data_IF_799484095963
#
_entry.id   IF_799484095963
#
_cell.length_a   1.000
_cell.length_b   1.000
_cell.length_c   1.000
_cell.angle_alpha   90.00
_cell.angle_beta   90.00
_cell.angle_gamma   90.00
#
_symmetry.space_group_name_H-M   'P 1'
#
loop_
_entity.id
_entity.type
_entity.pdbx_description
1 polymer ?
#
# COMPACT_ATOMS: atom_id res chain seq x y z
N UNK A 1 -7.35 -17.80 33.08
CA UNK A 1 -7.77 -16.93 32.21
C UNK A 1 -6.37 -16.13 32.15
N UNK A 2 -5.38 -15.60 33.41
CA UNK A 2 -4.59 -14.21 33.23
C UNK A 2 -3.20 -14.70 32.61
N UNK A 3 -2.95 -16.00 32.63
CA UNK A 3 -1.46 -16.05 31.79
C UNK A 3 -1.60 -15.94 30.02
N UNK A 4 -2.79 -15.86 29.89
CA UNK A 4 -2.63 -15.67 28.22
C UNK A 4 -2.65 -14.06 28.16
N UNK A 5 -3.38 -12.93 28.99
CA UNK A 5 -3.60 -12.10 29.33
C UNK A 5 -2.30 -11.22 29.82
N UNK A 6 -1.54 -11.75 30.74
CA UNK A 6 0.22 -11.67 31.02
C UNK A 6 0.88 -12.10 29.77
N UNK A 7 0.51 -12.92 29.28
CA UNK A 7 1.84 -13.46 28.38
C UNK A 7 1.73 -12.31 26.97
N UNK A 8 0.07 -12.00 26.57
CA UNK A 8 -0.29 -10.89 25.48
C UNK A 8 0.21 -9.56 25.76
N UNK A 9 -0.06 -9.10 27.49
CA UNK A 9 0.78 -8.35 28.17
C UNK A 9 2.21 -7.69 28.08
N UNK A 10 2.71 -9.25 28.26
CA UNK A 10 4.54 -9.27 28.51
C UNK A 10 4.64 -9.17 26.65
N UNK A 11 4.34 -9.76 26.42
CA UNK A 11 4.53 -9.53 24.43
C UNK A 11 4.28 -8.03 23.95
N UNK A 12 3.07 -7.21 24.28
CA UNK A 12 3.37 -5.97 24.11
C UNK A 12 3.80 -4.98 24.77
N UNK A 13 4.39 -5.45 26.40
CA UNK A 13 5.29 -4.83 26.60
C UNK A 13 6.77 -5.16 26.26
N UNK A 14 7.08 -6.11 25.48
CA UNK A 14 8.47 -5.96 24.83
C UNK A 14 8.87 -5.69 23.91
N UNK A 15 7.69 -5.13 22.95
CA UNK A 15 7.49 -4.59 21.34
C UNK A 15 7.00 -3.15 22.14
N UNK A 16 7.43 -2.78 23.30
CA UNK A 16 7.17 -1.40 23.99
C UNK A 16 8.49 -0.60 24.64
N UNK A 17 9.35 -1.81 24.94
CA UNK A 17 10.62 -1.03 25.61
C UNK A 17 11.42 0.18 24.53
N UNK A 18 11.21 1.38 25.06
CA UNK A 18 12.00 2.44 24.03
C UNK A 18 13.47 1.87 24.60
N UNK A 19 14.24 1.44 23.21
CA UNK A 19 15.34 1.54 23.43
C UNK A 19 15.77 2.33 22.35
N UNK A 20 16.13 4.20 23.66
CA UNK A 20 16.33 5.24 23.06
C UNK A 20 18.12 5.27 22.24
N UNK A 21 18.13 3.83 21.49
CA UNK A 21 19.77 3.95 21.30
C UNK A 21 19.59 4.91 20.23
N UNK A 22 20.75 5.69 19.47
CA UNK A 22 20.47 6.94 18.48
C UNK A 22 20.70 6.01 17.36
N UNK A 23 20.14 6.42 16.27
CA UNK A 23 20.20 5.50 14.81
C UNK A 23 21.91 5.38 14.37
N UNK A 24 22.60 4.39 14.81
CA UNK A 24 24.00 3.86 15.02
C UNK A 24 23.73 3.25 13.28
N UNK A 25 24.97 3.92 12.88
CA UNK A 25 24.87 3.37 11.30
C UNK A 25 25.72 2.10 11.20
N UNK A 26 25.18 1.13 11.15
CA UNK A 26 25.94 -0.04 11.00
C UNK A 26 25.40 -0.54 10.04
N UNK A 27 26.01 -1.41 9.59
CA UNK A 27 26.08 -2.44 8.66
C UNK A 27 24.43 -3.27 8.24
N UNK A 28 24.08 -3.37 9.54
CA UNK A 28 22.61 -4.66 9.20
C UNK A 28 21.61 -2.99 8.68
N UNK A 29 21.78 -1.79 9.75
CA UNK A 29 20.96 -0.82 9.15
C UNK A 29 21.06 -0.06 8.13
N UNK A 30 22.25 -0.55 7.16
CA UNK A 30 22.47 0.09 5.82
C UNK A 30 22.18 -0.76 4.99
N UNK A 31 21.70 -1.89 5.16
CA UNK A 31 21.36 -3.18 3.91
C UNK A 31 19.46 -3.35 4.57
N UNK A 32 19.96 -2.61 5.51
CA UNK A 32 17.64 -2.69 6.09
C UNK A 32 17.27 -0.79 4.67
N UNK A 33 18.40 0.05 5.12
CA UNK A 33 17.87 0.81 4.41
C UNK A 33 17.89 0.65 2.75
N UNK A 34 19.03 -0.19 2.48
CA UNK A 34 18.95 -0.27 0.78
C UNK A 34 17.63 -1.21 0.77
N UNK A 35 17.22 -2.07 1.49
CA UNK A 35 16.48 -3.13 0.82
C UNK A 35 14.77 -2.33 1.04
N UNK A 36 14.72 -1.48 2.10
CA UNK A 36 13.47 -0.11 2.11
C UNK A 36 13.55 0.56 0.78
N UNK A 37 14.63 0.82 0.01
CA UNK A 37 14.43 1.55 -0.84
C UNK A 37 14.40 0.40 -2.20
N UNK A 38 14.60 -0.19 -1.90
CA UNK A 38 14.58 -2.01 -2.98
C UNK A 38 12.85 -1.74 -3.46
N UNK A 39 12.21 -2.08 -1.92
CA UNK A 39 10.62 -2.33 -1.56
C UNK A 39 10.48 -0.91 -2.24
N UNK A 40 10.76 0.40 -1.92
CA UNK A 40 10.04 1.63 -2.00
C UNK A 40 9.84 1.46 -4.03
N UNK A 41 11.22 1.38 -4.78
CA UNK A 41 10.87 1.11 -5.94
C UNK A 41 10.35 -0.08 -6.94
N UNK A 42 9.70 -1.13 -6.20
CA UNK A 42 8.76 -2.25 -6.90
C UNK A 42 7.94 -1.52 -6.43
N UNK A 43 7.24 -1.31 -5.26
CA UNK A 43 6.13 -0.39 -5.19
C UNK A 43 5.46 0.75 -5.86
N UNK A 44 6.86 1.52 -6.62
CA UNK A 44 6.12 2.78 -7.42
C UNK A 44 5.18 2.58 -8.76
N UNK A 45 5.38 1.32 -9.68
CA UNK A 45 4.08 1.23 -10.29
C UNK A 45 2.88 0.99 -9.85
N UNK A 46 2.82 0.79 -8.70
CA UNK A 46 1.28 0.30 -8.25
C UNK A 46 -0.01 1.25 -7.79
N UNK A 47 0.93 2.43 -7.66
CA UNK A 47 -0.04 3.98 -6.74
C UNK A 47 0.18 3.79 -5.85
N UNK A 48 -0.43 2.48 -4.81
CA UNK A 48 -0.80 1.99 -3.76
C UNK A 48 0.34 2.50 -3.18
N UNK A 49 0.88 3.66 -2.36
CA UNK A 49 2.02 3.46 -1.30
C UNK A 49 2.07 2.20 -0.21
N UNK A 50 3.30 1.47 -0.13
CA UNK A 50 3.46 0.44 0.29
C UNK A 50 3.02 0.30 2.02
N UNK A 51 2.53 1.21 2.34
CA UNK A 51 2.85 1.35 3.64
C UNK A 51 3.19 0.31 4.95
N UNK A 52 2.11 -0.56 4.35
CA UNK A 52 2.10 -2.05 5.37
C UNK A 52 3.44 -2.53 5.11
N UNK A 53 4.39 -2.75 4.00
CA UNK A 53 5.63 -2.98 3.80
C UNK A 53 6.79 -2.04 4.50
N UNK A 54 6.75 -0.74 4.76
CA UNK A 54 7.33 -0.08 5.28
C UNK A 54 7.10 -0.18 6.34
N UNK A 55 6.26 -0.40 7.40
CA UNK A 55 6.42 -1.05 9.00
C UNK A 55 6.82 -2.03 9.54
N UNK A 56 6.40 -3.30 8.31
CA UNK A 56 7.27 -4.27 8.55
C UNK A 56 9.03 -3.87 8.64
N UNK A 57 9.68 -3.16 7.32
CA UNK A 57 10.93 -2.99 7.39
C UNK A 57 11.65 -2.07 8.45
N UNK A 58 10.66 -1.08 8.84
CA UNK A 58 10.80 -0.91 10.32
C UNK A 58 11.43 -1.11 11.59
N UNK A 59 10.49 -2.24 11.62
CA UNK A 59 10.40 -2.70 12.66
C UNK A 59 11.30 -4.32 12.72
N UNK A 60 11.55 -4.99 11.39
CA UNK A 60 12.42 -5.74 11.70
C UNK A 60 14.11 -5.28 11.36
N UNK A 61 14.50 -4.39 10.67
CA UNK A 61 15.54 -3.48 10.39
C UNK A 61 15.93 -2.09 11.48
N UNK A 62 15.48 -1.46 11.56
CA UNK A 62 14.89 -0.42 12.61
C UNK A 62 15.02 -0.54 14.22
N UNK A 63 14.82 -1.81 14.52
CA UNK A 63 13.90 -2.59 15.90
C UNK A 63 13.46 -1.12 16.15
N UNK A 64 13.09 -0.24 15.74
CA UNK A 64 12.05 0.98 16.26
C UNK A 64 10.82 0.33 16.78
N UNK A 65 10.47 0.27 18.22
CA UNK A 65 8.68 0.49 18.62
C UNK A 65 7.39 0.56 17.43
N UNK A 66 6.63 -0.48 17.64
CA UNK A 66 5.84 -0.50 16.74
C UNK A 66 4.61 0.81 16.25
N UNK A 67 4.78 2.03 17.41
CA UNK A 67 4.03 2.93 17.08
C UNK A 67 5.29 3.96 16.62
N UNK A 68 6.23 3.83 16.70
CA UNK A 68 7.50 5.15 15.76
C UNK A 68 7.96 4.57 14.61
N UNK A 69 7.95 3.35 14.39
CA UNK A 69 7.95 2.74 13.06
C UNK A 69 6.90 2.66 12.00
N UNK A 70 5.71 2.94 12.45
CA UNK A 70 4.14 3.40 12.23
C UNK A 70 4.21 4.68 11.61
N UNK A 71 4.37 5.73 12.39
CA UNK A 71 4.66 7.19 12.34
C UNK A 71 5.59 7.43 11.36
N UNK A 72 6.71 6.89 11.31
CA UNK A 72 7.94 6.80 10.54
C UNK A 72 7.25 6.51 8.36
N UNK A 73 6.84 5.15 9.03
CA UNK A 73 6.29 4.77 7.39
C UNK A 73 5.41 5.72 7.28
N UNK A 74 3.98 6.71 7.60
CA UNK A 74 3.85 6.72 7.21
C UNK A 74 3.77 8.35 6.94
N UNK A 75 5.22 8.91 7.20
CA UNK A 75 6.05 10.26 6.98
C UNK A 75 6.92 10.33 5.57
N UNK A 76 7.33 8.47 5.70
CA UNK A 76 7.78 8.48 4.04
C UNK A 76 6.85 8.03 3.11
N UNK A 77 5.48 7.55 3.15
CA UNK A 77 4.55 7.48 2.19
C UNK A 77 3.82 8.66 1.64
N UNK A 78 3.72 9.77 2.50
CA UNK A 78 3.74 11.02 2.54
C UNK A 78 4.33 11.77 1.58
N UNK A 79 5.68 11.58 2.24
CA UNK A 79 6.73 12.13 1.79
C UNK A 79 6.66 11.86 0.32
N UNK A 80 6.97 10.87 -0.25
CA UNK A 80 6.76 9.77 -1.64
C UNK A 80 5.52 10.20 -2.88
N UNK A 81 4.46 10.35 -1.93
CA UNK A 81 3.60 10.86 -2.54
C UNK A 81 3.54 12.54 -2.78
N UNK A 82 4.02 13.38 -2.05
CA UNK A 82 4.25 15.13 -2.14
C UNK A 82 5.23 14.17 -3.66
N UNK A 83 6.32 13.77 -3.16
CA UNK A 83 7.84 14.01 -3.96
C UNK A 83 7.26 13.62 -5.74
N UNK A 84 6.52 13.01 -5.83
CA UNK A 84 5.13 12.22 -6.96
C UNK A 84 4.67 13.00 -7.78
N UNK A 85 3.29 13.98 -6.72
CA UNK A 85 2.80 15.38 -7.15
C UNK A 85 3.86 16.13 -7.76
N UNK A 86 4.58 16.81 -6.90
CA UNK A 86 5.43 17.40 -7.31
C UNK A 86 6.01 17.47 -8.79
N UNK A 87 6.85 16.26 -8.75
CA UNK A 87 7.23 15.64 -10.62
C UNK A 87 6.39 15.58 -11.52
N UNK A 88 4.93 15.30 -11.12
CA UNK A 88 4.07 15.23 -11.97
C UNK A 88 3.32 16.67 -12.62
N UNK A 89 3.32 17.30 -11.10
CA UNK A 89 2.58 18.85 -11.14
C UNK A 89 3.84 19.61 -12.54
N UNK A 90 5.12 19.23 -12.67
CA UNK A 90 5.82 19.90 -14.00
C UNK A 90 5.85 19.49 -15.24
N UNK A 91 5.01 18.09 -15.24
CA UNK A 91 5.48 17.41 -16.50
C UNK A 91 3.82 18.35 -17.18
N UNK A 92 4.39 18.96 -18.12
CA UNK A 92 2.77 19.24 -19.47
C UNK A 92 2.60 17.67 -20.16
N UNK A 93 1.15 17.95 -20.64
CA UNK A 93 0.76 16.85 -21.00
C UNK A 93 1.69 16.65 -22.82
N UNK A 94 2.10 15.73 -22.81
CA UNK A 94 2.67 15.49 -24.50
C UNK A 94 1.89 15.43 -25.59
N UNK A 95 0.77 15.02 -25.59
CA UNK A 95 -0.18 14.72 -26.22
C UNK A 95 -1.89 15.48 -26.55
N UNK A 96 -1.33 16.83 -26.18
CA UNK A 96 -2.38 18.00 -25.79
C UNK A 96 -1.69 19.26 -26.68
N UNK A 97 -2.28 20.01 -27.77
CA UNK A 97 -1.97 20.93 -28.60
C UNK A 97 -2.09 22.04 -27.35
N UNK A 98 -2.47 22.22 -25.86
CA UNK A 98 -2.60 23.34 -25.33
C UNK A 98 -1.50 22.66 -24.14
N UNK A 99 -1.06 23.75 -23.62
CA UNK A 99 -0.89 23.26 -22.00
C UNK A 99 -1.42 23.05 -20.97
N UNK A 100 -2.14 21.79 -21.09
CA UNK A 100 -2.56 21.20 -20.20
C UNK A 100 -1.85 20.46 -18.81
N UNK A 101 -2.59 20.68 -17.49
CA UNK A 101 -1.41 19.80 -16.55
C UNK A 101 -1.98 18.20 -16.45
N UNK A 102 -1.07 17.17 -16.59
CA UNK A 102 -0.73 16.04 -16.61
C UNK A 102 -1.73 15.11 -15.48
N UNK A 103 -2.02 16.39 -14.69
CA UNK A 103 -2.85 15.71 -13.50
C UNK A 103 -4.65 16.11 -13.61
N UNK A 104 -5.45 15.59 -13.69
CA UNK A 104 -6.99 15.95 -13.58
C UNK A 104 -7.03 16.23 -12.29
N UNK A 105 -6.96 17.49 -12.40
CA UNK A 105 -7.65 18.30 -10.23
C UNK A 105 -8.75 18.10 -10.22
N UNK A 106 -9.79 18.31 -11.26
CA UNK A 106 -11.40 17.92 -10.97
C UNK A 106 -11.95 16.62 -10.35
N UNK A 107 -11.43 15.43 -10.75
CA UNK A 107 -11.16 14.04 -10.59
C UNK A 107 -10.25 13.94 -9.23
N UNK A 108 -9.80 14.69 -8.84
CA UNK A 108 -8.92 14.34 -7.12
C UNK A 108 -9.95 15.63 -6.51
N UNK A 109 -10.14 16.24 -7.10
CA UNK A 109 -11.06 17.04 -6.11
C UNK A 109 -12.80 16.70 -5.83
N UNK A 110 -13.29 15.60 -6.62
CA UNK A 110 -14.47 15.13 -6.00
C UNK A 110 -13.93 13.75 -5.21
N UNK A 111 -12.91 13.03 -5.75
CA UNK A 111 -12.23 11.59 -5.06
C UNK A 111 -11.39 12.53 -3.35
N UNK A 112 -11.25 13.23 -3.24
CA UNK A 112 -10.64 13.57 -2.18
C UNK A 112 -11.15 14.14 -0.51
N UNK A 113 -12.47 15.03 -0.62
CA UNK A 113 -13.36 14.56 -0.10
C UNK A 113 -14.03 13.89 0.70
N UNK A 114 -14.58 12.64 0.01
CA UNK A 114 -14.74 11.28 0.70
C UNK A 114 -13.87 9.83 0.99
N UNK A 115 -12.50 10.29 0.50
CA UNK A 115 -11.89 9.52 1.37
C UNK A 115 -11.09 10.25 2.38
N UNK A 116 -11.21 12.11 2.59
CA UNK A 116 -10.79 12.17 3.98
C UNK A 116 -12.13 11.99 4.74
N UNK A 117 -13.58 11.71 4.14
CA UNK A 117 -14.29 11.40 4.98
C UNK A 117 -14.30 10.27 5.67
N UNK A 118 -13.64 9.08 4.57
CA UNK A 118 -13.67 7.57 5.51
C UNK A 118 -12.86 7.36 6.17
N UNK A 119 -11.29 8.03 6.46
CA UNK A 119 -10.15 8.01 7.22
C UNK A 119 -11.09 8.68 8.47
N UNK A 120 -11.47 10.08 8.52
CA UNK A 120 -12.36 10.50 9.87
C UNK A 120 -13.22 9.59 10.53
N UNK A 121 -14.23 9.02 9.59
CA UNK A 121 -15.26 7.75 10.11
C UNK A 121 -14.46 7.06 11.04
N UNK A 122 -13.16 6.31 10.14
CA UNK A 122 -12.84 4.96 10.27
C UNK A 122 -12.27 5.31 11.74
N UNK A 123 -11.50 6.46 11.91
CA UNK A 123 -10.72 6.72 13.42
C UNK A 123 -11.55 7.11 14.48
N UNK A 124 -12.74 7.92 14.05
CA UNK A 124 -13.75 7.53 15.19
C UNK A 124 -13.86 6.11 15.34
N UNK A 125 -15.10 5.22 14.43
CA UNK A 125 -15.19 3.98 14.56
C UNK A 125 -14.26 3.40 15.51
N UNK A 126 -12.71 3.46 15.46
CA UNK A 126 -11.62 2.57 15.96
C UNK A 126 -11.75 2.93 17.34
N UNK A 127 -12.00 3.68 17.68
CA UNK A 127 -11.79 4.59 18.74
C UNK A 127 -13.18 4.44 20.01
N UNK A 128 -14.49 4.06 19.25
CA UNK A 128 -16.06 3.18 20.17
C UNK A 128 -16.09 1.80 20.24
N UNK A 129 -15.69 1.08 18.79
CA UNK A 129 -15.56 -0.36 18.70
C UNK A 129 -14.70 -0.81 19.66
N UNK A 130 -15.11 -1.87 20.31
CA UNK A 130 -14.33 -3.34 20.57
C UNK A 130 -13.26 -3.56 19.67
N UNK A 131 -11.75 -4.22 20.10
CA UNK A 131 -10.78 -4.46 19.58
C UNK A 131 -11.21 -5.76 18.14
N UNK A 132 -12.00 -6.75 18.77
CA UNK A 132 -12.74 -8.13 18.58
C UNK A 132 -13.52 -7.54 17.34
N UNK A 133 -14.14 -6.60 17.49
CA UNK A 133 -15.30 -6.52 15.95
C UNK A 133 -14.19 -6.24 15.01
N UNK A 134 -13.26 -4.76 15.33
CA UNK A 134 -12.31 -4.43 14.46
C UNK A 134 -11.63 -5.35 13.48
N UNK A 135 -11.18 -6.27 14.32
CA UNK A 135 -10.33 -7.29 13.84
C UNK A 135 -11.25 -8.22 13.03
N UNK A 136 -12.74 -8.57 13.28
CA UNK A 136 -13.32 -8.74 12.68
C UNK A 136 -13.74 -8.41 11.39
N UNK A 137 -14.31 -7.08 11.22
CA UNK A 137 -14.60 -6.40 10.36
C UNK A 137 -13.38 -6.26 9.21
N UNK A 138 -11.95 -6.27 10.15
CA UNK A 138 -10.87 -6.06 9.23
C UNK A 138 -10.56 -7.39 8.32
N UNK A 139 -10.57 -8.24 8.89
CA UNK A 139 -10.91 -10.02 8.26
C UNK A 139 -11.45 -10.20 7.14
N UNK A 140 -12.80 -9.70 7.45
CA UNK A 140 -14.15 -9.68 6.16
C UNK A 140 -13.70 -8.52 5.24
N UNK A 141 -13.10 -7.73 5.26
CA UNK A 141 -13.22 -6.34 4.29
C UNK A 141 -11.65 -7.31 3.42
N UNK A 142 -10.67 -7.66 4.11
CA UNK A 142 -9.47 -7.84 3.51
C UNK A 142 -10.06 -10.00 3.06
N UNK A 143 -10.75 -10.27 3.31
CA UNK A 143 -11.20 -11.87 2.40
C UNK A 143 -12.06 -11.48 1.32
N UNK A 144 -12.93 -10.59 1.33
CA UNK A 144 -13.42 -9.74 0.23
C UNK A 144 -12.56 -9.57 -0.69
N UNK A 145 -11.58 -8.48 -0.17
CA UNK A 145 -10.53 -8.57 -1.37
C UNK A 145 -9.64 -9.34 -1.95
N UNK A 146 -9.34 -9.89 -1.48
CA UNK A 146 -8.80 -11.14 -1.89
C UNK A 146 -9.73 -12.33 -3.04
N UNK A 147 -11.05 -12.41 -2.22
CA UNK A 147 -11.86 -12.93 -3.73
C UNK A 147 -12.19 -11.93 -4.58
N UNK A 148 -12.51 -10.89 -4.30
CA UNK A 148 -12.71 -10.04 -5.51
C UNK A 148 -11.71 -10.03 -6.56
N UNK A 149 -10.42 -10.12 -6.13
CA UNK A 149 -9.30 -9.64 -7.08
C UNK A 149 -8.90 -11.14 -7.67
N UNK A 150 -9.19 -12.16 -6.83
CA UNK A 150 -8.81 -13.63 -7.38
C UNK A 150 -9.94 -14.08 -8.57
N UNK A 151 -11.04 -13.06 -8.14
CA UNK A 151 -11.96 -13.58 -9.33
C UNK A 151 -11.79 -12.69 -10.61
N UNK A 152 -11.05 -11.13 -10.48
CA UNK A 152 -10.70 -10.60 -11.38
C UNK A 152 -9.75 -11.11 -12.37
N UNK A 153 -8.39 -11.63 -12.11
CA UNK A 153 -7.37 -12.14 -12.13
C UNK A 153 -7.43 -13.29 -12.97
N UNK A 154 -8.23 -14.43 -12.66
CA UNK A 154 -9.13 -15.18 -13.05
C UNK A 154 -9.68 -14.94 -14.64
N UNK A 155 -10.67 -13.48 -15.04
CA UNK A 155 -11.31 -13.23 -15.67
C UNK A 155 -10.13 -12.71 -16.73
N UNK A 156 -9.26 -11.89 -16.37
CA UNK A 156 -8.22 -11.60 -16.95
C UNK A 156 -7.57 -12.76 -17.94
N UNK A 157 -7.33 -13.51 -16.95
CA UNK A 157 -6.51 -14.70 -17.90
C UNK A 157 -7.34 -15.58 -18.91
N UNK A 158 -8.89 -15.14 -18.31
CA UNK A 158 -9.54 -16.34 -19.27
C UNK A 158 -10.04 -15.10 -20.61
N UNK A 159 -9.98 -14.35 -20.60
CA UNK A 159 -10.31 -13.25 -21.62
C UNK A 159 -8.70 -13.54 -22.33
N UNK A 160 -7.61 -13.10 -21.69
CA UNK A 160 -6.60 -13.25 -22.68
C UNK A 160 -6.40 -14.89 -23.48
N UNK A 161 -6.35 -15.59 -22.86
CA UNK A 161 -6.41 -17.41 -23.37
C UNK A 161 -7.81 -16.90 -25.00
N UNK A 162 -8.78 -16.48 -24.49
CA UNK A 162 -9.83 -16.47 -25.49
C UNK A 162 -9.09 -15.33 -26.68
N UNK A 163 -8.69 -14.49 -26.26
CA UNK A 163 -8.37 -13.65 -27.62
C UNK A 163 -6.89 -13.68 -28.31
N UNK A 164 -6.21 -14.97 -27.58
CA UNK A 164 -5.06 -15.84 -28.20
C UNK A 164 -5.55 -16.58 -29.26
N UNK A 165 -6.74 -17.26 -28.72
CA UNK A 165 -7.44 -18.34 -29.67
C UNK A 165 -7.94 -18.04 -30.93
N UNK A 166 -9.08 -16.63 -30.60
CA UNK A 166 -10.01 -16.07 -31.66
C UNK A 166 -8.71 -15.92 -32.82
N UNK A 167 -7.18 -15.15 -32.43
CA UNK A 167 -6.63 -14.36 -33.29
C UNK A 167 -5.76 -15.48 -33.81
N UNK A 168 -5.35 -16.50 -33.27
CA UNK A 168 -4.66 -18.25 -33.93
C UNK A 168 -5.83 -18.45 -35.21
N UNK A 169 -7.57 -18.41 -34.83
CA UNK A 169 -8.41 -19.20 -35.77
C UNK A 169 -8.70 -18.68 -37.10
N UNK A 170 -8.52 -16.49 -36.28
CA UNK A 170 -8.47 -15.80 -37.29
C UNK A 170 -7.35 -15.87 -38.76
N UNK A 171 -6.19 -15.96 -38.09
CA UNK A 171 -4.93 -16.44 -39.25
C UNK A 171 -4.99 -17.35 -39.87
N UNK A 172 -5.56 -18.55 -39.54
CA UNK A 172 -5.86 -20.01 -39.60
C UNK A 172 -6.63 -19.62 -41.07
N UNK A 173 -7.56 -18.98 -41.04
CA UNK A 173 -8.60 -18.28 -41.80
C UNK A 173 -8.54 -17.79 -42.70
N UNK A 174 -7.24 -16.82 -42.97
CA UNK A 174 -6.79 -16.10 -43.57
C UNK A 174 -5.61 -16.80 -44.37
N UNK A 175 -5.31 -18.00 -43.44
CA UNK A 175 -4.16 -18.70 -44.73
C UNK A 175 -4.97 -19.86 -45.61
N UNK A 176 -5.94 -20.23 -45.60
CA UNK A 176 -6.91 -20.94 -46.06
C UNK A 176 -8.15 -20.34 -47.11
N UNK A 177 -8.16 -19.05 -47.45
CA UNK A 177 -8.53 -18.24 -48.33
C UNK A 177 -7.19 -17.98 -49.13
#
# INVERSE_FOLDING_TARGET
MDVLAEGARRMAAAAVAPSASPFVMDTPNVIGLLLSALVAFISGPGGQGGSSFYVCVFCVLLKLPLAEAAGTAAFVVFAGSVASALSAMGRLNPASAKPAPLIDYDSVLVMLPPMLLGIAWGVLVNAVLAEWCLNLLLLMTWAWMVYTLTRSLIRTVRLERRRKAAAAAAEERAAAA
#
